data_IF_140960123743
#
_entry.id   IF_140960123743
#
_cell.length_a   1.000
_cell.length_b   1.000
_cell.length_c   1.000
_cell.angle_alpha   90.00
_cell.angle_beta   90.00
_cell.angle_gamma   90.00
#
_symmetry.space_group_name_H-M   'P 1'
#
loop_
_entity.id
_entity.type
_entity.pdbx_description
1 polymer ?
#
# COMPACT_ATOMS: atom_id res chain seq x y z
N UNK A 1 20.03 -2.58 4.09
CA UNK A 1 19.75 -1.80 4.60
C UNK A 1 19.75 -1.69 6.29
N UNK A 2 19.38 -1.00 7.10
CA UNK A 2 19.59 -0.94 8.49
C UNK A 2 18.81 -1.27 9.55
N UNK A 3 19.04 -1.57 10.48
CA UNK A 3 18.41 -2.67 11.58
C UNK A 3 16.51 -1.96 11.78
N UNK A 4 16.80 -0.84 12.32
CA UNK A 4 15.31 -0.01 12.06
C UNK A 4 14.27 -0.41 11.14
N UNK A 5 15.05 0.14 9.82
CA UNK A 5 14.34 0.04 8.65
C UNK A 5 14.13 -1.11 8.35
N UNK A 6 14.55 -2.36 8.63
CA UNK A 6 14.23 -3.60 8.03
C UNK A 6 12.92 -4.20 9.28
N UNK A 7 12.85 -3.79 10.40
CA UNK A 7 12.02 -3.80 11.43
C UNK A 7 10.57 -3.60 10.96
N UNK A 8 10.19 -1.93 10.43
CA UNK A 8 9.54 -1.16 9.59
C UNK A 8 8.70 -1.78 8.83
N UNK A 9 10.08 -2.03 7.66
CA UNK A 9 9.37 -2.59 6.93
C UNK A 9 8.57 -3.78 6.88
N UNK A 10 9.06 -4.81 7.67
CA UNK A 10 8.21 -6.52 8.24
C UNK A 10 6.92 -5.51 8.68
N UNK A 11 6.88 -4.78 9.63
CA UNK A 11 6.06 -3.91 10.79
C UNK A 11 4.87 -3.30 9.43
N UNK A 12 4.92 -2.69 8.13
CA UNK A 12 4.65 -2.23 6.85
C UNK A 12 3.73 -3.75 6.53
N UNK A 13 4.25 -4.29 6.08
CA UNK A 13 3.31 -5.21 5.04
C UNK A 13 2.71 -6.21 6.51
N UNK A 14 2.67 -5.87 7.77
CA UNK A 14 1.50 -6.58 8.26
C UNK A 14 0.46 -4.98 8.60
N UNK A 15 0.74 -4.06 8.50
CA UNK A 15 -0.19 -3.08 8.10
C UNK A 15 -1.23 -2.89 7.14
N UNK A 16 -0.14 -3.49 6.29
CA UNK A 16 -1.30 -3.33 4.34
C UNK A 16 -1.93 -4.32 4.09
N UNK A 17 -1.90 -5.79 4.98
CA UNK A 17 -2.50 -6.76 4.55
C UNK A 17 -4.05 -6.41 4.94
N UNK A 18 -4.33 -5.94 5.89
CA UNK A 18 -5.55 -5.43 6.14
C UNK A 18 -6.44 -4.60 5.44
N UNK A 19 -5.53 -3.11 4.80
CA UNK A 19 -5.84 -2.61 3.46
C UNK A 19 -6.13 -2.72 2.53
N UNK A 20 -5.24 -4.26 2.04
CA UNK A 20 -4.78 -5.06 1.11
C UNK A 20 -6.67 -5.81 0.78
N UNK A 21 -7.24 -6.36 1.85
CA UNK A 21 -8.74 -7.10 2.20
C UNK A 21 -9.68 -6.21 1.22
N UNK A 22 -9.89 -4.89 0.89
CA UNK A 22 -10.54 -3.89 0.53
C UNK A 22 -10.07 -3.13 -0.18
N UNK A 23 -9.06 -3.07 -0.83
CA UNK A 23 -8.57 -1.99 -1.32
C UNK A 23 -8.64 -2.94 -2.95
N UNK A 24 -8.51 -1.95 -4.10
CA UNK A 24 -8.42 -1.84 -5.16
C UNK A 24 -6.92 -1.49 -5.78
N UNK A 25 -7.15 -1.82 -6.83
CA UNK A 25 -5.51 -1.26 -8.07
C UNK A 25 -5.43 0.24 -7.91
N UNK A 26 -6.76 1.09 -7.64
CA UNK A 26 -6.58 2.25 -7.31
C UNK A 26 -5.83 2.87 -5.97
N UNK A 27 -5.89 1.91 -4.80
CA UNK A 27 -5.00 2.19 -3.81
C UNK A 27 -3.54 2.02 -4.05
N UNK A 28 -3.35 1.20 -4.53
CA UNK A 28 -1.99 0.62 -5.12
C UNK A 28 -1.29 1.96 -5.81
N UNK A 29 -2.16 2.37 -6.97
CA UNK A 29 -1.46 3.62 -7.62
C UNK A 29 -1.36 4.88 -6.52
N UNK A 30 -1.89 4.93 -5.98
CA UNK A 30 -2.02 6.39 -5.21
C UNK A 30 -0.82 5.78 -3.70
N UNK A 31 -0.32 4.64 -3.54
CA UNK A 31 0.88 4.64 -2.72
C UNK A 31 2.00 4.93 -3.37
N UNK A 32 1.82 4.31 -4.87
CA UNK A 32 3.18 5.11 -5.85
C UNK A 32 3.05 6.13 -5.96
N UNK A 33 2.17 6.88 -6.38
CA UNK A 33 1.91 8.56 -6.21
C UNK A 33 2.59 8.83 -4.74
N UNK A 34 2.49 8.77 -3.77
CA UNK A 34 2.73 9.44 -2.18
C UNK A 34 4.30 9.18 -2.40
N UNK A 35 4.78 8.12 -2.90
CA UNK A 35 6.18 7.32 -2.76
C UNK A 35 6.73 8.72 -3.66
N UNK A 36 6.30 8.54 -4.59
CA UNK A 36 6.57 9.65 -5.65
C UNK A 36 7.08 10.98 -5.49
N UNK A 37 5.97 11.72 -5.07
CA UNK A 37 6.13 12.84 -4.62
C UNK A 37 7.13 13.28 -3.16
N UNK A 38 6.99 12.30 -2.34
CA UNK A 38 8.22 12.24 -0.81
C UNK A 38 9.32 11.91 -1.89
N UNK A 39 9.77 10.94 -2.79
CA UNK A 39 10.86 11.30 -3.65
C UNK A 39 11.41 12.31 -4.17
N UNK A 40 10.63 13.13 -4.46
CA UNK A 40 10.55 14.64 -5.30
C UNK A 40 11.08 15.35 -4.55
N UNK A 41 10.66 15.73 -3.29
CA UNK A 41 10.31 16.74 -2.42
C UNK A 41 11.90 16.35 -1.21
N UNK A 42 12.70 16.80 -1.17
CA UNK A 42 13.55 16.72 -0.33
C UNK A 42 13.62 17.10 1.11
N UNK A 43 12.81 18.40 1.05
CA UNK A 43 11.64 18.65 2.28
C UNK A 43 10.81 18.28 3.18
N UNK A 44 10.28 17.40 2.27
CA UNK A 44 9.28 16.46 2.64
C UNK A 44 9.66 15.45 3.38
N UNK A 45 10.47 14.84 2.07
CA UNK A 45 11.34 13.29 3.09
C UNK A 45 11.83 13.31 4.08
N UNK A 46 12.70 15.05 4.45
CA UNK A 46 13.31 15.09 5.67
C UNK A 46 12.54 15.12 6.80
N UNK A 47 11.07 15.84 7.00
CA UNK A 47 10.27 16.13 7.92
C UNK A 47 9.34 14.63 7.81
N UNK A 48 9.34 13.62 6.86
CA UNK A 48 8.60 12.44 7.10
C UNK A 48 9.19 11.40 7.84
N UNK A 49 10.89 11.72 7.32
CA UNK A 49 11.76 10.50 8.01
C UNK A 49 12.52 10.84 9.35
N UNK A 50 12.16 12.09 10.12
CA UNK A 50 12.58 12.78 11.25
C UNK A 50 12.60 11.77 12.07
N UNK A 51 13.36 11.21 13.02
CA UNK A 51 12.97 10.01 13.92
C UNK A 51 12.38 10.86 15.17
N UNK A 52 12.69 12.65 15.48
CA UNK A 52 12.59 12.88 16.30
C UNK A 52 11.10 14.32 16.15
N UNK A 53 10.41 13.87 14.89
CA UNK A 53 9.37 13.84 14.71
C UNK A 53 8.07 13.82 15.15
N UNK A 54 7.46 14.19 15.97
CA UNK A 54 5.72 13.41 16.26
C UNK A 54 4.97 13.16 15.39
N UNK A 55 4.17 11.80 15.75
CA UNK A 55 3.64 10.94 13.97
C UNK A 55 2.30 12.30 13.77
N UNK A 56 2.16 12.96 15.13
CA UNK A 56 0.88 14.14 14.32
C UNK A 56 1.62 15.28 13.70
N UNK A 57 2.81 15.32 13.62
CA UNK A 57 3.54 16.58 12.77
C UNK A 57 3.24 16.15 11.57
N UNK A 58 3.77 14.65 11.31
CA UNK A 58 3.92 14.14 9.83
C UNK A 58 2.42 13.98 9.35
N UNK A 59 1.89 13.19 10.24
CA UNK A 59 0.17 13.08 9.78
C UNK A 59 0.12 14.45 9.01
N UNK A 60 -0.20 15.67 9.68
CA UNK A 60 -0.46 16.83 9.26
C UNK A 60 0.14 17.21 7.95
N UNK A 61 1.39 17.02 7.43
CA UNK A 61 2.05 17.06 6.38
C UNK A 61 1.64 16.31 5.53
N UNK A 62 1.38 15.21 5.89
CA UNK A 62 0.78 14.19 4.88
C UNK A 62 -0.74 14.63 4.51
N UNK A 63 -1.51 15.32 5.17
CA UNK A 63 -2.80 15.84 5.13
C UNK A 63 -2.79 17.04 4.20
N UNK A 64 -2.00 17.55 4.66
CA UNK A 64 -1.77 19.18 3.54
C UNK A 64 -1.19 18.88 2.19
N UNK A 65 -0.41 18.16 1.80
CA UNK A 65 0.00 17.55 0.42
C UNK A 65 -0.75 16.86 -0.31
N UNK A 66 -1.57 15.84 0.11
CA UNK A 66 -2.00 14.93 -0.44
C UNK A 66 -3.54 14.63 -0.20
N UNK A 67 -4.10 15.62 0.71
CA UNK A 67 -5.64 14.93 1.76
C UNK A 67 -6.76 15.13 0.76
N UNK A 68 -6.54 15.93 -0.22
CA UNK A 68 -7.59 16.42 -1.37
C UNK A 68 -7.07 15.21 -2.61
N UNK A 69 -6.12 14.67 -2.97
CA UNK A 69 -5.89 13.82 -4.17
C UNK A 69 -5.64 12.68 -4.12
N UNK A 70 -5.94 11.72 -2.43
CA UNK A 70 -5.81 10.31 -2.61
C UNK A 70 -6.70 9.97 -1.98
N UNK A 71 -6.96 8.92 -1.57
CA UNK A 71 -8.41 8.13 -1.04
C UNK A 71 -8.00 8.22 0.50
N UNK A 72 -9.03 8.42 1.16
CA UNK A 72 -9.19 8.59 2.76
C UNK A 72 -7.90 7.05 3.86
N UNK A 73 -8.41 5.76 2.41
CA UNK A 73 -7.79 4.51 2.97
C UNK A 73 -6.29 4.43 2.61
N UNK A 74 -5.41 5.36 1.39
CA UNK A 74 -4.50 5.42 0.59
C UNK A 74 -3.44 6.56 2.15
N UNK A 75 -4.21 7.55 2.37
CA UNK A 75 -3.63 8.66 3.35
C UNK A 75 -3.66 7.63 5.10
N UNK A 76 -4.70 7.20 5.32
CA UNK A 76 -4.50 6.75 6.59
C UNK A 76 -2.96 5.61 6.52
N UNK A 77 -3.10 5.37 5.69
CA UNK A 77 -1.84 4.09 5.11
C UNK A 77 -0.69 4.61 5.08
N UNK A 78 -0.56 5.85 4.76
CA UNK A 78 0.67 6.51 4.42
C UNK A 78 0.75 7.13 6.07
N UNK A 79 -0.07 7.19 6.86
CA UNK A 79 -0.18 8.18 8.02
C UNK A 79 0.76 7.15 8.58
N UNK A 80 0.24 6.18 8.97
CA UNK A 80 0.87 4.47 10.20
C UNK A 80 2.06 4.52 9.29
N UNK A 81 2.43 4.28 8.02
CA UNK A 81 3.77 4.19 7.44
C UNK A 81 5.01 5.01 8.13
N UNK A 82 4.90 6.35 7.65
CA UNK A 82 5.62 7.10 8.26
C UNK A 82 5.68 7.25 9.64
N UNK A 83 5.20 6.79 10.81
CA UNK A 83 4.69 7.06 11.81
C UNK A 83 5.77 5.85 12.20
N UNK A 84 6.13 4.83 11.66
CA UNK A 84 7.18 3.99 11.74
C UNK A 84 8.72 4.18 11.63
N UNK A 85 9.92 3.68 12.23
CA UNK A 85 11.09 4.51 12.10
C UNK A 85 12.05 4.18 10.72
N UNK A 86 12.45 5.38 10.41
CA UNK A 86 13.11 4.96 9.23
C UNK A 86 14.59 5.47 8.95
N UNK A 87 15.36 4.71 8.32
CA UNK A 87 16.96 5.10 8.87
C UNK A 87 17.35 6.21 8.24
N UNK A 88 16.70 6.64 7.11
CA UNK A 88 16.81 7.91 6.05
C UNK A 88 15.58 7.72 5.06
N UNK A 89 15.25 9.32 4.72
CA UNK A 89 14.19 9.71 3.69
C UNK A 89 14.56 8.39 2.76
N UNK A 90 15.52 8.37 2.25
CA UNK A 90 15.81 7.30 0.62
C UNK A 90 14.96 6.25 1.27
N UNK A 91 15.14 5.11 2.54
CA UNK A 91 14.66 4.15 2.91
C UNK A 91 12.91 4.30 3.15
N UNK A 92 12.67 5.39 3.68
CA UNK A 92 10.99 5.50 3.85
C UNK A 92 10.58 5.45 2.15
N UNK A 93 11.35 5.98 1.37
CA UNK A 93 10.99 6.12 -0.21
C UNK A 93 10.87 4.87 -1.06
N UNK A 94 11.94 3.86 -0.77
CA UNK A 94 11.76 2.42 -1.07
C UNK A 94 11.05 1.90 -0.44
N UNK A 95 10.39 1.98 0.30
CA UNK A 95 9.03 1.39 1.13
C UNK A 95 7.98 1.54 0.55
N UNK A 96 7.19 2.47 0.36
CA UNK A 96 6.52 3.51 -0.43
C UNK A 96 7.00 2.36 -1.97
N UNK A 97 7.94 2.40 -2.51
CA UNK A 97 8.12 1.57 -3.78
C UNK A 97 7.65 0.14 -3.36
N UNK A 98 8.30 -0.47 -2.61
CA UNK A 98 8.52 -2.02 -2.39
C UNK A 98 6.40 -2.36 -1.98
N UNK A 99 5.95 -1.67 -1.20
CA UNK A 99 4.65 -1.95 -0.57
C UNK A 99 3.99 -1.19 -2.03
N UNK A 100 4.00 -0.75 -2.87
CA UNK A 100 3.20 -0.45 -4.02
C UNK A 100 3.19 -1.55 -4.95
N UNK A 101 4.88 -1.84 -4.80
CA UNK A 101 4.51 -3.38 -5.89
C UNK A 101 4.04 -4.34 -4.94
N UNK A 102 4.19 -5.19 -3.78
CA UNK A 102 3.49 -5.87 -3.14
C UNK A 102 1.87 -5.77 -3.39
N UNK A 103 1.05 -4.43 -3.01
CA UNK A 103 -0.07 -4.17 -3.20
C UNK A 103 -0.33 -4.39 -4.96
N UNK A 104 0.14 -4.07 -5.60
CA UNK A 104 -0.26 -4.10 -7.02
C UNK A 104 -0.15 -6.07 -7.47
N UNK A 105 1.45 -6.69 -6.92
CA UNK A 105 0.75 -7.99 -6.82
C UNK A 105 -0.16 -9.11 -6.38
N UNK A 106 -0.45 -8.76 -4.90
CA UNK A 106 -1.37 -9.00 -4.15
C UNK A 106 -3.10 -8.86 -4.56
N UNK A 107 -3.59 -7.73 -5.32
CA UNK A 107 -4.91 -7.72 -5.72
C UNK A 107 -4.60 -7.96 -7.14
N UNK A 108 -3.33 -8.34 -8.12
CA UNK A 108 -3.63 -8.80 -8.97
C UNK A 108 -3.94 -10.69 -9.02
N UNK A 109 -3.45 -11.04 -8.45
CA UNK A 109 -3.42 -12.16 -7.73
C UNK A 109 -4.44 -12.65 -7.22
N UNK A 110 -5.00 -11.95 -6.38
CA UNK A 110 -7.06 -11.92 -6.18
C UNK A 110 -7.48 -11.77 -7.34
N UNK A 111 -7.42 -11.18 -8.27
CA UNK A 111 -8.32 -11.39 -9.60
C UNK A 111 -8.74 -12.42 -10.29
N UNK A 112 -7.04 -12.68 -10.76
CA UNK A 112 -6.52 -13.84 -10.84
C UNK A 112 -7.74 -14.79 -10.34
N UNK A 113 -7.41 -15.24 -9.06
CA UNK A 113 -8.24 -16.06 -8.28
C UNK A 113 -9.49 -16.04 -8.49
N UNK A 114 -10.13 -14.97 -8.80
CA UNK A 114 -11.58 -14.37 -8.91
C UNK A 114 -12.07 -15.14 -10.30
N UNK A 115 -11.24 -14.34 -11.19
CA UNK A 115 -11.52 -14.98 -12.77
C UNK A 115 -11.77 -16.59 -12.98
N UNK A 116 -10.23 -17.43 -11.99
CA UNK A 116 -10.27 -18.75 -12.06
C UNK A 116 -11.27 -19.62 -11.17
N UNK A 117 -12.13 -18.62 -10.09
CA UNK A 117 -13.50 -19.33 -9.32
C UNK A 117 -14.78 -19.05 -10.38
N UNK A 118 -14.94 -17.93 -11.27
CA UNK A 118 -15.48 -17.65 -11.78
C UNK A 118 -15.70 -18.82 -13.38
N UNK A 119 -14.93 -19.21 -13.78
CA UNK A 119 -14.19 -20.09 -14.74
C UNK A 119 -14.89 -21.63 -14.32
N UNK A 120 -14.35 -21.64 -13.00
CA UNK A 120 -14.68 -23.22 -12.71
C UNK A 120 -16.34 -23.44 -12.52
N UNK A 121 -16.77 -22.42 -12.08
CA UNK A 121 -18.39 -22.68 -11.49
C UNK A 121 -18.93 -22.66 -13.31
N UNK A 122 -18.79 -21.68 -13.94
CA UNK A 122 -19.41 -21.98 -15.31
C UNK A 122 -19.07 -23.27 -15.83
N UNK A 123 -17.85 -23.61 -15.77
CA UNK A 123 -18.08 -25.03 -15.86
C UNK A 123 -18.58 -26.31 -15.39
N UNK A 124 -18.56 -25.85 -14.14
CA UNK A 124 -19.36 -26.76 -13.11
C UNK A 124 -20.75 -26.33 -13.60
N UNK A 125 -21.39 -25.56 -14.26
CA UNK A 125 -22.92 -25.38 -14.46
C UNK A 125 -23.22 -25.83 -15.36
N UNK A 126 -22.02 -25.74 -16.11
CA UNK A 126 -22.44 -26.27 -18.04
C UNK A 126 -22.63 -28.13 -17.80
N UNK A 127 -21.67 -28.59 -16.85
CA UNK A 127 -21.29 -30.22 -16.54
C UNK A 127 -23.15 -30.57 -16.44
N UNK A 128 -23.74 -29.82 -15.29
CA UNK A 128 -24.84 -30.09 -14.43
C UNK A 128 -26.16 -29.71 -15.45
N UNK A 129 -25.90 -29.20 -16.34
CA UNK A 129 -26.98 -29.03 -17.42
C UNK A 129 -26.41 -29.79 -18.42
N UNK A 130 -25.69 -30.44 -18.97
CA UNK A 130 -25.42 -31.64 -19.58
C UNK A 130 -25.99 -33.07 -19.31
N UNK A 131 -26.00 -32.54 -17.49
CA UNK A 131 -26.53 -34.26 -17.47
C UNK A 131 -27.61 -34.29 -16.91
N UNK A 132 -28.62 -33.56 -16.90
CA UNK A 132 -29.92 -32.82 -16.81
C UNK A 132 -30.49 -33.21 -18.57
N UNK A 133 -30.13 -33.05 -19.68
CA UNK A 133 -30.68 -34.04 -20.91
C UNK A 133 -30.71 -35.10 -21.22
#
# INVERSE_FOLDING_TARGET
MASSTRQSLAAAKELIAPALAKADLKFAEEIFSIGGAIASSAQLRGILSDPSAEAKAKSGALTAVFGKNVSKAALEFADRLVALRWSSGSDLVSAFEQLGVYAVASLTAKAKKLDQLEADLFAFQQAIDLDQE
#
